data_IF_375940834833
#
_entry.id   IF_375940834833
#
_cell.length_a   1.000
_cell.length_b   1.000
_cell.length_c   1.000
_cell.angle_alpha   90.00
_cell.angle_beta   90.00
_cell.angle_gamma   90.00
#
_symmetry.space_group_name_H-M   'P 1'
#
loop_
_entity.id
_entity.type
_entity.pdbx_description
1 polymer ?
#
# COMPACT_ATOMS: atom_id res chain seq x y z
N UNK A 1 8.10 -9.88 24.36
CA UNK A 1 7.60 -11.08 22.85
C UNK A 1 8.95 -11.56 22.60
N UNK A 2 8.87 -13.04 22.40
CA UNK A 2 9.95 -13.85 22.04
C UNK A 2 10.31 -13.13 20.86
N UNK A 3 11.82 -13.56 20.33
CA UNK A 3 12.07 -12.67 19.26
C UNK A 3 12.02 -13.41 18.38
N UNK A 4 11.24 -15.00 18.29
CA UNK A 4 10.91 -15.88 17.73
C UNK A 4 8.99 -15.66 17.10
N UNK A 5 8.85 -15.50 18.12
CA UNK A 5 7.28 -15.11 18.24
C UNK A 5 7.31 -13.59 16.92
N UNK A 6 8.05 -12.69 17.22
CA UNK A 6 8.10 -11.51 15.80
C UNK A 6 8.58 -11.86 14.70
N UNK A 7 9.22 -12.57 14.62
CA UNK A 7 9.60 -13.55 13.37
C UNK A 7 9.07 -14.14 12.76
N UNK A 8 8.08 -14.90 13.15
CA UNK A 8 6.67 -15.98 12.79
C UNK A 8 5.67 -14.32 12.36
N UNK A 9 5.32 -13.47 13.20
CA UNK A 9 4.83 -12.92 13.11
C UNK A 9 4.95 -12.27 11.61
N UNK A 10 6.06 -11.86 11.21
CA UNK A 10 6.72 -11.03 10.19
C UNK A 10 6.63 -12.10 9.02
N UNK A 11 6.90 -13.28 9.15
CA UNK A 11 6.24 -14.33 8.14
C UNK A 11 4.84 -14.43 7.63
N UNK A 12 4.07 -14.58 8.52
CA UNK A 12 2.87 -14.42 8.46
C UNK A 12 2.41 -12.76 7.32
N UNK A 13 2.53 -11.98 8.01
CA UNK A 13 2.35 -10.58 7.35
C UNK A 13 3.06 -10.89 5.78
N UNK A 14 3.99 -11.42 5.74
CA UNK A 14 4.52 -11.14 4.66
C UNK A 14 3.62 -11.73 3.36
N UNK A 15 3.77 -12.84 3.91
CA UNK A 15 2.78 -14.26 3.17
C UNK A 15 1.36 -13.33 2.84
N UNK A 16 0.64 -12.80 3.85
CA UNK A 16 -0.63 -11.99 3.37
C UNK A 16 -0.91 -11.12 2.49
N UNK A 17 0.82 -10.78 2.55
CA UNK A 17 1.19 -9.46 1.96
C UNK A 17 1.02 -9.69 0.55
N UNK A 18 1.59 -10.90 0.36
CA UNK A 18 2.41 -11.38 -0.96
C UNK A 18 1.11 -12.00 -1.97
N UNK A 19 -0.11 -12.35 -0.86
CA UNK A 19 -1.60 -13.05 -1.54
C UNK A 19 -2.17 -11.87 -1.64
N UNK A 20 -2.64 -10.90 -1.16
CA UNK A 20 -3.02 -9.63 -1.88
C UNK A 20 -2.45 -9.03 -2.72
N UNK A 21 -0.80 -8.91 -3.23
CA UNK A 21 -0.10 -8.30 -3.87
C UNK A 21 -0.86 -8.82 -5.31
N UNK A 22 -1.01 -10.22 -4.95
CA UNK A 22 -1.08 -11.31 -6.12
C UNK A 22 -2.26 -11.19 -6.75
N UNK A 23 -3.25 -11.17 -5.62
CA UNK A 23 -4.76 -10.97 -6.00
C UNK A 23 -5.58 -9.71 -6.32
N UNK A 24 -5.04 -8.56 -6.15
CA UNK A 24 -4.85 -7.35 -6.63
C UNK A 24 -4.55 -6.91 -7.89
N UNK A 25 -3.39 -7.59 -7.83
CA UNK A 25 -2.33 -7.50 -9.13
C UNK A 25 -3.47 -8.42 -10.41
N UNK A 26 -3.90 -9.50 -10.14
CA UNK A 26 -4.92 -10.38 -10.63
C UNK A 26 -6.23 -9.65 -11.34
N UNK A 27 -6.89 -8.98 -10.59
CA UNK A 27 -7.89 -7.98 -10.57
C UNK A 27 -7.75 -6.79 -11.41
N UNK A 28 -6.27 -6.24 -11.46
CA UNK A 28 -6.28 -5.06 -12.19
C UNK A 28 -5.89 -5.44 -13.37
N UNK A 29 -5.11 -6.72 -13.69
CA UNK A 29 -4.79 -7.00 -15.19
C UNK A 29 -6.46 -7.45 -15.95
N UNK A 30 -7.09 -8.23 -15.16
CA UNK A 30 -8.68 -8.92 -15.30
C UNK A 30 -9.43 -8.22 -16.09
N UNK A 31 -9.52 -6.80 -15.29
CA UNK A 31 -10.58 -6.07 -15.26
C UNK A 31 -9.47 -4.38 -15.24
N UNK A 32 -9.47 -4.09 -16.11
CA UNK A 32 -8.66 -2.73 -15.99
C UNK A 32 -9.44 -1.64 -15.94
N UNK A 33 -10.30 -1.39 -15.53
CA UNK A 33 -11.33 -0.37 -15.60
C UNK A 33 -11.58 -0.47 -13.49
N UNK A 34 -11.18 -1.48 -13.13
CA UNK A 34 -10.40 -1.22 -11.53
C UNK A 34 -9.40 -0.50 -11.38
N UNK A 35 -8.53 0.22 -12.32
CA UNK A 35 -7.10 0.24 -11.96
C UNK A 35 -7.42 2.15 -11.54
N UNK A 36 -7.88 2.89 -11.85
CA UNK A 36 -8.10 3.95 -10.97
C UNK A 36 -9.06 3.93 -9.27
N UNK A 37 -9.76 3.05 -9.44
CA UNK A 37 -10.28 2.89 -8.12
C UNK A 37 -8.57 2.30 -7.21
N UNK A 38 -8.19 1.33 -7.38
CA UNK A 38 -6.87 0.99 -6.67
C UNK A 38 -5.95 2.25 -6.52
N UNK A 39 -6.08 2.83 -7.61
CA UNK A 39 -4.99 4.47 -7.57
C UNK A 39 -5.52 5.08 -6.45
N UNK A 40 -6.54 5.42 -6.59
CA UNK A 40 -7.25 6.33 -5.30
C UNK A 40 -7.19 5.78 -3.67
N UNK A 41 -7.64 4.55 -3.89
CA UNK A 41 -7.50 3.99 -2.44
C UNK A 41 -5.50 4.01 -2.15
N UNK A 42 -4.79 3.70 -3.05
CA UNK A 42 -3.28 4.04 -2.51
C UNK A 42 -3.00 5.66 -1.69
N UNK A 43 -3.82 6.46 -3.07
CA UNK A 43 -3.75 7.76 -2.78
C UNK A 43 -4.38 7.98 -1.39
N UNK A 44 -5.90 7.19 -1.03
CA UNK A 44 -6.12 7.27 0.29
C UNK A 44 -5.57 6.83 1.65
N UNK A 45 -4.77 5.70 1.52
CA UNK A 45 -4.07 5.35 2.20
C UNK A 45 -2.83 5.92 2.72
N UNK A 46 -2.13 6.63 1.60
CA UNK A 46 -0.85 7.59 1.79
C UNK A 46 -1.46 8.85 2.65
N UNK A 47 -2.28 9.70 2.78
CA UNK A 47 -2.99 10.49 3.00
C UNK A 47 -3.35 10.29 4.38
N UNK A 48 -3.97 9.44 4.85
CA UNK A 48 -3.96 9.26 6.07
C UNK A 48 -3.23 8.24 6.91
N UNK A 49 -2.02 7.86 6.53
CA UNK A 49 -0.75 7.87 6.95
C UNK A 49 -0.21 9.03 7.49
N UNK A 50 -0.03 9.87 6.50
CA UNK A 50 0.70 11.17 6.51
C UNK A 50 -0.42 12.32 7.74
N UNK A 51 -1.71 12.08 7.80
CA UNK A 51 -2.43 12.96 8.63
C UNK A 51 -2.29 11.79 9.98
N UNK A 52 -2.37 10.87 10.11
CA UNK A 52 -1.67 10.02 11.30
C UNK A 52 -0.56 10.79 11.58
N UNK A 53 0.47 10.77 11.26
CA UNK A 53 1.94 11.26 11.71
C UNK A 53 1.43 12.66 11.89
N UNK A 54 0.78 13.71 11.24
CA UNK A 54 0.70 15.10 11.59
C UNK A 54 -0.36 14.84 13.70
N UNK A 55 -1.22 14.07 13.22
CA UNK A 55 -2.30 14.17 14.81
C UNK A 55 -0.80 13.12 15.97
N UNK A 56 -0.16 12.48 15.67
CA UNK A 56 0.83 12.26 16.98
C UNK A 56 1.82 13.01 17.34
N UNK A 57 1.67 14.26 16.74
CA UNK A 57 2.12 15.49 17.25
C UNK A 57 3.50 14.87 16.92
N UNK A 58 4.47 14.04 15.62
CA UNK A 58 5.45 13.70 15.50
C UNK A 58 6.15 14.65 14.67
N UNK A 59 6.81 15.82 14.15
CA UNK A 59 7.64 16.67 13.81
C UNK A 59 8.71 16.08 13.20
N UNK A 60 8.88 14.52 13.25
CA UNK A 60 9.62 13.77 12.35
C UNK A 60 8.58 12.37 12.10
N UNK A 61 9.28 11.95 11.03
CA UNK A 61 8.20 10.57 10.98
C UNK A 61 8.62 9.65 11.84
N UNK A 62 8.17 9.28 12.86
CA UNK A 62 8.79 7.78 13.19
C UNK A 62 9.36 6.64 12.16
N UNK A 63 10.06 5.85 12.37
CA UNK A 63 10.94 4.86 11.28
C UNK A 63 10.03 4.06 11.10
N UNK A 64 9.05 3.89 11.91
CA UNK A 64 7.83 2.75 11.30
C UNK A 64 6.72 3.47 10.48
N UNK A 65 6.56 5.25 10.41
CA UNK A 65 6.04 5.64 9.23
C UNK A 65 6.41 5.96 7.85
N UNK A 66 7.84 5.76 7.90
CA UNK A 66 8.57 5.98 6.92
C UNK A 66 8.93 4.33 5.93
N UNK A 67 8.37 2.95 7.37
CA UNK A 67 8.77 2.32 6.52
C UNK A 67 7.38 2.20 5.96
N UNK A 68 6.35 2.10 6.65
CA UNK A 68 5.31 1.87 5.67
C UNK A 68 4.67 2.32 5.08
N UNK A 69 5.24 3.63 4.70
CA UNK A 69 4.92 4.67 3.53
C UNK A 69 5.93 3.88 2.51
N UNK A 70 6.62 3.28 2.66
CA UNK A 70 7.96 2.61 1.39
C UNK A 70 6.88 1.14 1.19
N UNK A 71 6.46 0.13 2.47
CA UNK A 71 5.66 -0.75 1.72
C UNK A 71 4.53 -0.26 0.95
N UNK A 72 3.99 0.86 1.43
CA UNK A 72 3.15 0.98 0.25
C UNK A 72 2.60 1.50 -0.94
N UNK A 73 3.60 2.53 -1.07
CA UNK A 73 4.62 2.42 -2.42
C UNK A 73 5.33 1.50 -3.48
N UNK A 74 5.81 0.04 -2.54
CA UNK A 74 6.09 -1.36 -3.24
C UNK A 74 4.55 -1.95 -3.78
N UNK A 75 3.83 -2.04 -2.84
CA UNK A 75 2.54 -2.46 -3.06
C UNK A 75 1.82 -1.95 -4.68
N UNK A 76 1.43 -0.39 -4.20
CA UNK A 76 0.95 0.44 -5.51
C UNK A 76 1.92 -0.39 -6.59
N UNK A 77 3.18 -0.37 -6.89
CA UNK A 77 4.00 -1.04 -7.72
C UNK A 77 3.81 -2.17 -8.52
N UNK A 78 3.65 -3.16 -7.21
CA UNK A 78 3.50 -4.02 -7.74
C UNK A 78 1.92 -5.09 -8.27
N UNK A 79 1.32 -4.02 -7.73
CA UNK A 79 -0.50 -4.35 -7.88
C UNK A 79 -0.53 -3.32 -9.26
N UNK A 80 -0.22 -2.13 -9.54
CA UNK A 80 -0.50 -1.48 -11.13
C UNK A 80 0.16 -1.45 -12.07
N UNK A 81 1.71 -1.81 -11.98
CA UNK A 81 2.46 -2.14 -12.76
C UNK A 81 3.60 -0.80 -13.73
N UNK A 82 2.37 -0.01 -14.25
CA UNK A 82 2.66 1.14 -15.02
C UNK A 82 1.23 1.52 -14.86
N UNK A 83 1.77 3.11 -13.95
CA UNK A 83 0.32 3.85 -13.36
C UNK A 83 -0.56 4.54 -14.40
N UNK A 84 -0.17 4.02 -15.84
CA UNK A 84 -0.81 4.67 -16.89
C UNK A 84 -2.33 4.51 -16.85
N UNK A 85 -2.94 3.54 -16.49
CA UNK A 85 -4.35 3.25 -16.03
C UNK A 85 -4.57 4.41 -14.52
N UNK A 86 -4.12 5.13 -14.00
CA UNK A 86 -4.55 6.03 -13.00
C UNK A 86 -4.61 7.39 -13.58
N UNK A 87 -4.59 7.85 -14.61
CA UNK A 87 -4.65 9.17 -15.05
C UNK A 87 -5.73 9.31 -16.10
N UNK A 88 -6.84 7.92 -16.19
CA UNK A 88 -7.65 8.42 -16.55
C UNK A 88 -9.22 8.28 -16.40
N UNK A 89 -9.07 8.59 -14.87
CA UNK A 89 -10.49 9.12 -14.12
C UNK A 89 -10.29 10.43 -13.77
N UNK A 90 -9.57 11.26 -14.08
CA UNK A 90 -9.51 12.71 -13.76
C UNK A 90 -10.49 13.59 -15.15
N UNK A 91 -11.31 12.92 -15.94
CA UNK A 91 -12.01 13.12 -16.96
C UNK A 91 -13.33 13.25 -16.57
N UNK A 92 -14.26 13.71 -15.87
CA UNK A 92 -15.41 14.15 -15.75
C UNK A 92 -16.38 15.00 -15.23
#
# INVERSE_FOLDING_TARGET
MDETEADIVKAEVVAIQAVLMAVFRRLATDRADLAPLFCRAFDEAETILAGVAVKLGLETPLSSMTGAMTVLEEFRRAVLGDESGCHDAVRD
#
